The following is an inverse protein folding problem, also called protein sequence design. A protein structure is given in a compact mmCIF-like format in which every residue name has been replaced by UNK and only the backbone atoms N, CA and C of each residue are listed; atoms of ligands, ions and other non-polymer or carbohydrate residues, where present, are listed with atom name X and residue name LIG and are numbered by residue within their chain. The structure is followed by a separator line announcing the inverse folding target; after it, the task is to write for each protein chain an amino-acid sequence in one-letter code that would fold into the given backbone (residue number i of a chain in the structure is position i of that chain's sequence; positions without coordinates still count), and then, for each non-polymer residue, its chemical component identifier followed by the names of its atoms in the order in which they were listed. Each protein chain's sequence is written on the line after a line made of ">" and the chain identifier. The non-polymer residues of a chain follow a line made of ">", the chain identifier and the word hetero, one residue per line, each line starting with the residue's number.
data_IF_555743646995
#
_entry.id   IF_555743646995
#
_cell.length_a   1.000
_cell.length_b   1.000
_cell.length_c   1.000
_cell.angle_alpha   90.00
_cell.angle_beta   90.00
_cell.angle_gamma   90.00
#
_symmetry.space_group_name_H-M   'P 1'
#
loop_
_entity.id
_entity.type
_entity.pdbx_description
1 polymer ?
#
# COMPACT_ATOMS: atom_id res chain seq x y z
N UNK A 1 40.22 -16.93 0.44
CA UNK A 1 39.12 -18.07 0.00
C UNK A 1 37.75 -18.02 0.92
N UNK A 2 37.91 -17.80 2.34
CA UNK A 2 36.97 -18.18 3.35
C UNK A 2 36.50 -16.97 3.68
N UNK A 3 37.15 -16.03 3.41
CA UNK A 3 36.70 -14.78 4.10
C UNK A 3 35.16 -14.11 2.69
N UNK A 4 35.12 -14.45 1.78
CA UNK A 4 34.49 -14.20 0.85
C UNK A 4 32.63 -15.04 0.47
N UNK A 5 33.17 -15.99 1.22
CA UNK A 5 31.91 -16.73 1.34
C UNK A 5 31.26 -16.81 2.43
N UNK A 6 31.92 -15.75 3.92
CA UNK A 6 31.14 -15.88 5.18
C UNK A 6 30.38 -14.68 4.84
N UNK A 7 30.63 -13.92 3.90
CA UNK A 7 29.85 -12.86 3.24
C UNK A 7 28.77 -12.87 2.54
N UNK A 8 29.45 -14.02 1.44
CA UNK A 8 28.03 -14.03 0.69
C UNK A 8 26.82 -15.07 1.64
N UNK A 9 27.29 -15.62 2.49
CA UNK A 9 26.97 -16.40 3.34
C UNK A 9 25.34 -15.31 4.06
N UNK A 10 26.22 -14.44 4.84
CA UNK A 10 25.43 -13.28 5.63
C UNK A 10 25.03 -12.64 4.72
N UNK A 11 25.00 -12.23 3.89
CA UNK A 11 23.70 -11.63 2.38
C UNK A 11 22.77 -12.26 1.94
N UNK A 12 23.28 -14.26 1.91
CA UNK A 12 22.09 -14.83 1.25
C UNK A 12 21.19 -15.19 2.55
N UNK A 13 21.23 -15.03 3.93
CA UNK A 13 20.57 -15.33 5.03
C UNK A 13 20.07 -13.92 5.27
N UNK A 14 20.30 -12.66 4.54
CA UNK A 14 19.71 -11.52 4.98
C UNK A 14 18.51 -11.23 4.15
N UNK A 15 18.60 -12.05 2.78
CA UNK A 15 17.83 -12.09 1.59
C UNK A 15 16.72 -12.97 1.89
N UNK A 16 16.96 -14.23 2.57
CA UNK A 16 16.15 -15.03 3.10
C UNK A 16 15.15 -14.60 3.95
N UNK A 17 15.97 -13.59 5.18
CA UNK A 17 15.12 -13.24 6.31
C UNK A 17 14.23 -12.31 5.60
N UNK A 18 14.46 -11.63 4.74
CA UNK A 18 13.29 -10.19 4.83
C UNK A 18 12.19 -10.75 4.25
N UNK A 19 12.00 -11.97 3.52
CA UNK A 19 10.74 -12.44 2.88
C UNK A 19 10.04 -13.09 4.23
N UNK A 20 10.51 -13.63 5.18
CA UNK A 20 10.21 -13.90 6.20
C UNK A 20 9.29 -12.95 6.82
N UNK A 21 10.69 -12.10 7.60
CA UNK A 21 9.98 -11.13 8.32
C UNK A 21 8.38 -10.05 7.68
N UNK A 22 8.11 -9.99 6.15
CA UNK A 22 7.20 -9.49 5.96
C UNK A 22 5.95 -9.95 6.11
N UNK A 23 6.11 -11.52 5.61
CA UNK A 23 5.32 -12.76 6.10
C UNK A 23 4.72 -12.47 7.09
N UNK A 24 5.76 -12.63 8.23
CA UNK A 24 5.36 -12.31 9.98
C UNK A 24 4.32 -10.98 9.68
N UNK A 25 4.92 -9.83 9.15
CA UNK A 25 3.83 -8.51 9.69
C UNK A 25 2.72 -9.12 9.12
N UNK A 26 2.79 -9.61 7.34
CA UNK A 26 1.68 -9.49 6.79
C UNK A 26 0.29 -10.53 7.44
N UNK A 27 1.36 -11.32 7.89
CA UNK A 27 0.07 -12.51 9.18
C UNK A 27 -0.30 -11.80 10.30
N UNK A 28 0.15 -10.89 11.04
CA UNK A 28 -0.35 -10.15 11.97
C UNK A 28 -1.51 -9.36 12.09
N UNK A 29 -1.15 -8.67 10.58
CA UNK A 29 -2.09 -7.54 9.70
C UNK A 29 -3.48 -8.55 9.72
N UNK A 30 -3.09 -9.65 8.84
CA UNK A 30 -4.50 -10.96 8.16
C UNK A 30 -5.28 -10.98 9.87
N UNK A 31 -4.46 -11.09 11.05
CA UNK A 31 -5.45 -11.49 12.41
C UNK A 31 -5.58 -10.15 12.76
N UNK A 32 -5.61 -9.60 12.30
CA UNK A 32 -6.11 -8.14 13.28
C UNK A 32 -4.83 -7.87 14.49
N UNK A 33 -3.55 -8.02 14.06
CA UNK A 33 -2.89 -7.64 15.92
C UNK A 33 -1.98 -7.02 14.79
N UNK A 34 -2.56 -5.71 14.65
CA UNK A 34 -2.11 -4.31 14.19
C UNK A 34 -0.96 -3.63 14.63
N UNK A 35 -0.70 -3.55 15.92
CA UNK A 35 0.41 -3.76 16.83
C UNK A 35 1.45 -4.33 16.67
N UNK A 36 1.46 -5.50 16.67
CA UNK A 36 2.41 -6.30 16.31
C UNK A 36 3.07 -6.26 14.98
N UNK A 37 1.84 -6.36 13.75
CA UNK A 37 2.09 -5.69 12.31
C UNK A 37 3.02 -4.56 12.29
N UNK A 38 2.55 -3.81 12.79
CA UNK A 38 3.14 -1.83 12.63
C UNK A 38 4.69 -2.29 13.30
N UNK A 39 4.90 -3.29 14.54
CA UNK A 39 6.46 -3.14 15.42
C UNK A 39 7.08 -3.78 14.01
N UNK A 40 6.55 -4.97 13.48
CA UNK A 40 7.53 -5.42 12.13
C UNK A 40 7.85 -4.84 10.95
N UNK A 41 6.64 -4.00 10.54
CA UNK A 41 7.18 -3.05 9.82
C UNK A 41 8.10 -2.30 9.72
N UNK A 42 7.98 -1.48 11.06
CA UNK A 42 8.52 -0.63 11.58
C UNK A 42 10.36 -0.92 11.60
N UNK A 43 10.22 -2.58 11.84
CA UNK A 43 11.67 -2.83 12.00
C UNK A 43 12.29 -3.07 10.85
N UNK A 44 11.43 -3.68 9.61
CA UNK A 44 12.08 -3.96 8.54
C UNK A 44 12.18 -2.30 7.40
N UNK A 45 11.55 -1.64 8.03
CA UNK A 45 11.69 0.20 7.31
C UNK A 45 13.13 0.25 7.88
N UNK A 46 13.26 0.28 9.90
CA UNK A 46 14.92 0.74 10.13
C UNK A 46 16.08 0.08 9.05
N UNK A 47 15.50 -0.65 8.94
CA UNK A 47 16.65 -1.89 7.74
C UNK A 47 17.02 -1.39 6.96
N UNK A 48 15.81 -1.28 6.23
CA UNK A 48 15.68 -0.56 4.51
C UNK A 48 14.79 0.21 4.39
N UNK A 49 14.60 1.55 4.73
CA UNK A 49 13.72 2.46 4.74
C UNK A 49 13.08 2.54 3.27
N UNK A 50 13.20 2.06 2.49
CA UNK A 50 12.89 2.22 0.60
C UNK A 50 12.47 0.81 0.58
N UNK A 51 12.08 -0.38 1.42
CA UNK A 51 11.43 -1.31 0.98
C UNK A 51 10.21 -1.09 0.87
N UNK A 52 9.38 -0.96 -0.19
CA UNK A 52 8.14 -0.80 -1.22
C UNK A 52 6.93 -1.83 -0.29
N UNK A 53 7.44 -2.83 -0.34
CA UNK A 53 6.07 -3.69 0.52
C UNK A 53 5.70 -3.09 1.65
N UNK A 54 6.71 -2.72 2.40
CA UNK A 54 6.32 -2.78 3.65
C UNK A 54 5.97 -1.40 4.28
N UNK A 55 6.46 -0.34 3.28
CA UNK A 55 5.64 0.71 3.11
C UNK A 55 4.04 0.91 3.08
N UNK A 56 3.17 -0.13 2.10
CA UNK A 56 2.56 -0.36 1.45
C UNK A 56 1.69 -1.12 2.98
N UNK A 57 2.51 -2.24 3.58
CA UNK A 57 1.35 -2.86 4.12
C UNK A 57 1.34 -2.71 5.57
N UNK A 58 2.15 -1.41 5.52
CA UNK A 58 2.69 -0.47 6.97
C UNK A 58 1.49 0.30 6.98
N UNK A 59 1.25 1.12 5.74
CA UNK A 59 -0.14 1.62 5.43
C UNK A 59 -1.43 1.20 5.60
N UNK A 60 -1.78 0.41 4.68
CA UNK A 60 -2.92 -0.97 4.87
C UNK A 60 -3.20 -1.20 6.20
N UNK A 61 -2.23 -0.96 7.31
CA UNK A 61 -2.27 -1.90 8.59
C UNK A 61 -2.97 -0.15 9.55
N UNK A 62 -2.30 1.25 8.90
CA UNK A 62 -2.43 2.39 9.78
C UNK A 62 -4.22 2.28 8.99
N UNK A 63 -4.57 2.56 8.03
CA UNK A 63 -5.58 2.52 7.77
C UNK A 63 -6.74 1.91 8.39
N UNK A 64 -6.35 0.55 8.38
CA UNK A 64 -7.09 -0.19 9.40
C UNK A 64 -7.35 0.30 10.92
N UNK A 65 -6.35 0.87 11.64
CA UNK A 65 -6.14 1.63 12.77
C UNK A 65 -7.24 3.09 12.63
N UNK A 66 -7.39 3.29 11.29
CA UNK A 66 -8.16 4.69 11.12
C UNK A 66 -6.36 6.16 10.87
N UNK A 67 -5.56 6.10 11.17
CA UNK A 67 -4.34 6.56 11.21
C UNK A 67 -3.91 7.36 9.57
N UNK A 68 -4.99 7.57 9.06
CA UNK A 68 -5.05 8.18 7.55
C UNK A 68 -3.53 8.91 7.34
N UNK A 69 -2.92 10.42 7.97
CA UNK A 69 -1.89 10.82 7.96
C UNK A 69 -0.55 9.99 7.51
N UNK A 70 -0.69 9.04 8.82
CA UNK A 70 0.38 7.68 8.25
C UNK A 70 0.06 7.21 7.12
N UNK A 71 -1.28 6.62 6.43
CA UNK A 71 -1.31 6.13 5.52
C UNK A 71 -0.96 6.83 4.03
N UNK A 72 -0.98 8.57 4.36
CA UNK A 72 -0.54 9.29 3.04
C UNK A 72 0.65 9.14 3.25
N UNK A 73 1.62 9.65 3.81
CA UNK A 73 3.06 9.73 4.03
C UNK A 73 3.55 8.45 3.52
N UNK A 74 2.80 7.47 4.11
CA UNK A 74 3.92 6.03 3.74
C UNK A 74 3.46 5.07 2.30
N UNK A 75 2.18 5.81 1.67
CA UNK A 75 1.80 5.73 0.31
C UNK A 75 2.48 6.65 -0.72
N UNK A 76 2.83 7.88 -0.13
CA UNK A 76 3.45 9.14 -0.91
C UNK A 76 4.87 8.45 -1.28
N UNK A 77 5.80 7.80 0.00
CA UNK A 77 6.62 7.89 -0.34
C UNK A 77 7.23 5.94 -1.03
N UNK A 78 5.77 5.17 -1.03
CA UNK A 78 6.04 4.29 -1.83
C UNK A 78 5.94 4.61 -3.50
N UNK A 79 5.65 5.73 -3.76
CA UNK A 79 5.19 6.51 -4.92
C UNK A 79 6.58 7.17 -5.54
N UNK A 80 7.39 7.65 -4.25
CA UNK A 80 8.68 8.23 -5.02
C UNK A 80 9.97 7.04 -4.97
N UNK A 81 9.40 6.13 -4.79
CA UNK A 81 10.21 4.75 -4.76
C UNK A 81 9.89 4.34 -6.05
N UNK A 82 8.46 3.71 -6.20
CA UNK A 82 7.89 3.10 -7.56
C UNK A 82 6.66 4.13 -7.79
N UNK A 83 6.70 4.96 -8.63
CA UNK A 83 5.58 5.95 -9.54
C UNK A 83 4.92 5.34 -10.11
N UNK A 84 4.93 3.98 -10.26
CA UNK A 84 3.80 3.16 -11.17
C UNK A 84 2.97 2.36 -9.85
N UNK A 85 3.27 2.45 -8.71
CA UNK A 85 2.98 1.51 -7.72
C UNK A 85 1.17 1.60 -7.20
N UNK A 86 0.42 0.75 -8.32
CA UNK A 86 -0.49 0.40 -8.55
C UNK A 86 -1.68 0.42 -7.01
N UNK A 87 -0.66 -0.30 -5.89
CA UNK A 87 -1.44 -0.82 -4.50
C UNK A 87 -1.49 0.59 -3.82
N UNK A 88 -0.29 1.80 -4.00
CA UNK A 88 -0.27 3.02 -3.14
C UNK A 88 -1.12 3.64 -3.83
N UNK A 89 -1.25 3.69 -5.13
CA UNK A 89 -2.55 4.51 -5.87
C UNK A 89 -4.04 4.32 -5.13
N UNK A 90 -4.43 2.59 -5.34
CA UNK A 90 -5.49 2.33 -4.50
C UNK A 90 -5.56 2.38 -2.95
N UNK A 91 -4.53 2.95 -2.53
CA UNK A 91 -4.14 2.94 -1.04
C UNK A 91 -4.66 4.88 -1.00
N UNK A 92 -4.11 5.22 -1.43
CA UNK A 92 -4.18 6.70 -1.51
C UNK A 92 -6.29 6.96 -1.99
N UNK A 93 -6.05 6.34 -3.24
CA UNK A 93 -7.67 6.89 -3.64
C UNK A 93 -9.03 6.22 -2.62
N UNK A 94 -8.58 5.37 -1.81
CA UNK A 94 -9.66 4.87 -0.70
C UNK A 94 -9.03 5.65 0.70
N UNK A 95 -7.39 6.07 1.22
CA UNK A 95 -7.96 7.12 1.81
C UNK A 95 -8.39 8.35 2.12
N UNK A 96 -8.42 8.88 0.52
CA UNK A 96 -9.04 10.25 0.12
C UNK A 96 -10.41 10.51 0.22
N UNK A 97 -10.63 8.77 -0.48
CA UNK A 97 -12.28 8.48 -0.11
C UNK A 97 -12.85 8.52 1.17
N UNK A 98 -12.54 7.79 2.02
CA UNK A 98 -12.73 7.73 3.24
C UNK A 98 -12.74 9.10 4.38
N UNK A 99 -11.98 9.80 3.70
CA UNK A 99 -11.86 11.59 4.36
C UNK A 99 -12.82 12.68 3.57
N UNK A 100 -13.31 12.09 2.83
CA UNK A 100 -13.99 12.66 2.08
C UNK A 100 -13.99 13.74 0.93
N UNK A 101 -12.73 13.57 0.31
CA UNK A 101 -11.49 14.46 -0.11
C UNK A 101 -11.58 13.83 -2.05
N UNK A 102 -13.21 13.63 -2.18
CA UNK A 102 -13.49 12.94 -3.47
C UNK A 102 -12.86 13.21 -4.73
N UNK A 103 -12.37 14.25 -4.89
CA UNK A 103 -11.31 14.73 -5.94
C UNK A 103 -10.51 14.14 -5.88
N UNK A 104 -9.71 14.36 -4.52
CA UNK A 104 -8.06 13.94 -4.66
C UNK A 104 -8.49 12.23 -4.57
N UNK A 105 -9.38 12.07 -4.08
CA UNK A 105 -9.62 10.20 -4.15
C UNK A 105 -9.20 9.61 -6.12
N UNK A 106 -10.37 10.72 -6.73
CA UNK A 106 -10.47 10.23 -8.71
C UNK A 106 -9.71 10.68 -9.27
N UNK A 107 -8.35 11.32 -8.19
CA UNK A 107 -7.01 11.20 -9.27
C UNK A 107 -6.21 10.05 -9.04
N UNK A 108 -6.33 9.57 -7.87
CA UNK A 108 -5.45 8.36 -7.77
C UNK A 108 -5.81 7.30 -8.17
N UNK A 109 -7.32 6.77 -7.91
CA UNK A 109 -8.09 5.82 -8.26
C UNK A 109 -8.00 5.79 -10.44
N UNK A 110 -8.39 6.72 -10.96
CA UNK A 110 -7.59 6.84 -12.22
C UNK A 110 -6.21 6.48 -12.79
N UNK A 111 -5.46 6.95 -11.82
CA UNK A 111 -3.74 6.27 -11.97
C UNK A 111 -4.46 4.97 -11.25
N UNK A 112 -4.50 4.46 -10.70
CA UNK A 112 -4.83 2.91 -10.61
C UNK A 112 -5.29 2.37 -12.02
N UNK A 113 -6.11 2.41 -12.19
CA UNK A 113 -6.73 2.10 -13.29
C UNK A 113 -6.78 2.22 -14.92
N UNK A 114 -5.70 3.05 -14.76
CA UNK A 114 -4.65 3.22 -16.19
C UNK A 114 -3.77 1.86 -15.71
N UNK A 115 -3.34 1.44 -14.89
CA UNK A 115 -2.66 0.15 -15.02
C UNK A 115 -3.38 -1.02 -15.09
N UNK A 116 -4.31 -1.42 -14.21
CA UNK A 116 -5.91 -2.33 -14.19
C UNK A 116 -6.66 -1.83 -14.69
N UNK A 117 -7.40 -1.43 -15.68
CA UNK A 117 -9.07 -0.79 -15.77
C UNK A 117 -9.92 -1.55 -15.63
N UNK A 118 -9.57 -3.23 -14.98
CA UNK A 118 -10.73 -4.05 -14.71
C UNK A 118 -11.15 -4.45 -13.18
N UNK A 119 -10.00 -3.44 -12.50
CA UNK A 119 -10.05 -3.48 -10.89
C UNK A 119 -11.72 -3.09 -10.93
N UNK A 120 -12.59 -4.17 -10.22
CA UNK A 120 -13.31 -4.09 -9.82
C UNK A 120 -13.81 -3.17 -8.63
N UNK A 121 -12.75 -3.13 -8.08
CA UNK A 121 -12.61 -2.49 -6.63
C UNK A 121 -12.33 -1.18 -6.36
N UNK A 122 -11.64 -1.05 -7.50
CA UNK A 122 -11.24 0.56 -7.72
C UNK A 122 -12.20 1.22 -8.67
N UNK A 123 -13.26 0.60 -9.73
CA UNK A 123 -14.23 0.77 -10.43
C UNK A 123 -15.40 1.24 -9.39
N UNK A 124 -15.55 0.25 -8.55
CA UNK A 124 -16.47 0.17 -7.61
C UNK A 124 -16.75 1.87 -6.80
N UNK A 125 -14.99 1.98 -5.84
CA UNK A 125 -14.94 3.40 -5.25
C UNK A 125 -15.37 4.51 -6.85
N UNK A 126 -15.31 4.51 -7.47
CA UNK A 126 -14.79 5.46 -8.49
C UNK A 126 -16.22 5.68 -8.62
N UNK A 127 -17.09 5.11 -9.26
CA UNK A 127 -18.67 5.00 -9.51
C UNK A 127 -19.38 5.00 -8.19
N UNK A 128 -18.96 5.26 -7.08
CA UNK A 128 -19.55 6.08 -5.48
C UNK A 128 -19.12 7.04 -6.09
N UNK A 129 -18.18 7.43 -6.17
CA UNK A 129 -17.89 8.88 -6.16
C UNK A 129 -18.64 9.86 -6.99
N UNK A 130 -18.49 9.42 -8.53
CA UNK A 130 -19.40 9.78 -9.39
C UNK A 130 -21.11 9.87 -8.86
N UNK A 131 -21.79 8.93 -8.52
CA UNK A 131 -22.84 9.27 -7.53
C UNK A 131 -22.59 10.10 -6.54
N UNK A 132 -22.05 10.25 -5.87
CA UNK A 132 -21.58 11.90 -4.89
C UNK A 132 -21.89 12.82 -5.56
N UNK A 133 -21.22 13.32 -7.11
CA UNK A 133 -21.13 13.97 -7.85
C UNK A 133 -22.27 14.30 -8.76
N UNK A 134 -23.54 13.43 -8.87
CA UNK A 134 -24.86 13.24 -9.65
C UNK A 134 -24.00 12.66 -10.95
N UNK A 135 -22.82 12.20 -11.26
CA UNK A 135 -22.57 11.85 -12.88
C UNK A 135 -22.87 10.54 -13.44
N UNK A 136 -24.24 10.15 -13.55
CA UNK A 136 -24.59 8.52 -13.42
C UNK A 136 -24.03 8.17 -14.59
N UNK A 137 -23.68 9.00 -15.92
CA UNK A 137 -23.09 7.92 -16.91
C UNK A 137 -22.12 7.23 -16.76
N UNK A 138 -21.43 8.50 -15.55
CA UNK A 138 -19.84 8.05 -15.57
C UNK A 138 -19.95 6.94 -14.64
N UNK A 139 -20.75 6.93 -13.79
CA UNK A 139 -21.20 5.85 -12.44
C UNK A 139 -21.83 4.65 -13.11
N UNK A 140 -22.32 4.90 -14.16
CA UNK A 140 -23.03 3.21 -14.42
C UNK A 140 -21.89 2.56 -15.59
N UNK A 141 -20.87 3.18 -16.25
CA UNK A 141 -19.71 2.56 -16.57
C UNK A 141 -19.06 1.94 -16.01
N UNK A 142 -19.02 2.75 -14.44
CA UNK A 142 -17.85 1.82 -13.62
C UNK A 142 -18.55 0.62 -12.67
N UNK A 143 -20.00 0.34 -13.09
CA UNK A 143 -20.15 -0.91 -12.30
C UNK A 143 -20.67 -1.72 -13.29
#
# INVERSE_FOLDING_TARGET
>A
MTFYIEKYNIFKSINDVHNNDITLGFSYLKLGLYVDSLEQFDFILKVNSNNLIALILRGITYFKLGKYDNVLSDANKALEIDPTSTSSFILLGETYFTLGEYNEALINLNKALEVNPNNTYVLTLRGEIYLKFKQYGEAFLDF
#
